data_IF_236920363488
#
_entry.id   IF_236920363488
#
_cell.length_a   1.000
_cell.length_b   1.000
_cell.length_c   1.000
_cell.angle_alpha   90.00
_cell.angle_beta   90.00
_cell.angle_gamma   90.00
#
_symmetry.space_group_name_H-M   'P 1'
#
loop_
_entity.id
_entity.type
_entity.pdbx_description
1 polymer ?
#
# COMPACT_ATOMS: atom_id res chain seq x y z
N UNK A 1 -3.37 -9.84 -10.15
CA UNK A 1 -2.17 -10.08 -9.99
C UNK A 1 -1.91 -10.39 -8.19
N UNK A 2 -0.72 -10.41 -7.18
CA UNK A 2 -0.62 -10.08 -5.65
C UNK A 2 0.26 -9.33 -6.02
N UNK A 3 0.29 -8.35 -4.56
CA UNK A 3 1.17 -7.47 -4.17
C UNK A 3 1.47 -7.97 -3.02
N UNK A 4 3.31 -7.74 -3.10
CA UNK A 4 4.18 -7.54 -1.60
C UNK A 4 3.99 -5.60 -1.00
N UNK A 5 3.49 -5.74 0.00
CA UNK A 5 3.61 -4.13 0.50
C UNK A 5 4.57 -4.01 1.63
N UNK A 6 5.53 -3.09 1.31
CA UNK A 6 6.69 -2.68 2.58
C UNK A 6 6.60 -1.20 2.37
N UNK A 7 7.31 -0.60 3.45
CA UNK A 7 7.68 0.89 3.62
C UNK A 7 8.62 1.16 3.79
N UNK A 8 9.15 1.91 3.15
CA UNK A 8 10.77 2.88 2.64
C UNK A 8 10.58 3.85 4.15
N UNK A 9 11.66 4.26 5.08
CA UNK A 9 11.70 5.37 5.77
C UNK A 9 12.72 6.25 5.49
N UNK A 10 12.36 7.37 4.63
CA UNK A 10 13.36 8.56 4.23
C UNK A 10 14.47 8.92 5.75
N UNK A 11 15.30 10.14 5.20
CA UNK A 11 16.79 10.09 5.93
C UNK A 11 15.92 11.08 7.40
N UNK A 12 16.52 10.54 8.63
CA UNK A 12 16.03 10.74 9.56
C UNK A 12 14.86 11.19 9.86
N UNK A 13 13.88 9.75 9.34
CA UNK A 13 12.13 10.05 9.54
C UNK A 13 12.07 10.74 9.53
N UNK A 14 11.75 11.54 8.10
CA UNK A 14 11.62 13.13 7.80
C UNK A 14 10.16 12.30 5.93
N UNK A 15 10.60 11.19 5.98
CA UNK A 15 9.53 11.03 4.75
C UNK A 15 9.32 9.49 4.66
N UNK A 16 8.63 8.91 4.35
CA UNK A 16 8.11 7.39 4.03
C UNK A 16 7.94 7.24 2.56
N UNK A 17 7.65 6.45 1.91
CA UNK A 17 7.24 5.98 0.76
C UNK A 17 7.41 4.53 0.57
N UNK A 18 5.58 3.85 0.41
CA UNK A 18 5.03 2.60 0.29
C UNK A 18 5.08 2.58 -1.05
N UNK A 19 6.05 1.17 -1.06
CA UNK A 19 6.45 0.17 -2.10
C UNK A 19 5.94 -0.94 -1.97
N UNK A 20 4.71 -1.06 -3.44
CA UNK A 20 4.32 -2.54 -3.91
C UNK A 20 4.65 -3.14 -5.08
N UNK A 21 4.99 -4.28 -4.77
CA UNK A 21 5.67 -4.95 -5.58
C UNK A 21 5.10 -6.41 -6.37
N UNK A 22 4.69 -6.31 -7.39
CA UNK A 22 3.47 -7.26 -8.28
C UNK A 22 4.69 -8.76 -8.24
N UNK A 23 4.52 -10.30 -7.45
CA UNK A 23 5.15 -11.04 -7.54
C UNK A 23 5.57 -11.45 -8.57
N UNK A 24 4.64 -11.48 -9.59
CA UNK A 24 4.71 -12.15 -11.15
C UNK A 24 6.45 -11.33 -12.21
N UNK A 25 5.29 -10.36 -12.31
CA UNK A 25 6.03 -9.00 -13.11
C UNK A 25 7.39 -8.51 -12.61
N UNK A 26 7.27 -8.26 -10.97
CA UNK A 26 8.56 -7.80 -10.78
C UNK A 26 7.97 -6.32 -10.83
N UNK A 27 7.17 -5.70 -11.68
CA UNK A 27 6.99 -4.38 -11.22
C UNK A 27 6.89 -3.91 -10.48
N UNK A 28 7.31 -2.82 -9.99
CA UNK A 28 7.62 -1.82 -8.68
C UNK A 28 6.23 -0.83 -8.97
N UNK A 29 5.69 -0.29 -7.81
CA UNK A 29 4.95 1.00 -7.70
C UNK A 29 5.28 1.73 -6.49
N UNK A 30 5.48 2.76 -6.16
CA UNK A 30 6.27 3.59 -5.32
C UNK A 30 5.46 4.56 -5.31
N UNK A 31 4.49 4.71 -3.97
CA UNK A 31 3.69 5.87 -3.34
C UNK A 31 4.18 6.38 -2.55
N UNK A 32 4.48 7.78 -3.13
CA UNK A 32 4.52 8.62 -1.75
C UNK A 32 3.63 9.15 -0.62
N UNK A 33 3.77 9.06 0.83
CA UNK A 33 2.69 9.55 1.52
C UNK A 33 3.32 10.57 2.03
N UNK A 34 2.27 11.78 3.21
CA UNK A 34 2.82 12.18 3.88
C UNK A 34 3.10 12.16 5.23
N UNK A 35 2.84 10.95 5.55
CA UNK A 35 3.82 10.25 7.08
C UNK A 35 3.92 8.96 7.34
N UNK A 36 4.03 8.60 8.42
CA UNK A 36 3.89 7.10 8.37
C UNK A 36 2.50 6.56 9.48
N UNK A 37 1.79 7.45 9.79
CA UNK A 37 0.87 7.10 10.41
C UNK A 37 -0.29 6.17 9.44
N UNK A 38 -1.16 5.10 10.12
CA UNK A 38 -2.26 4.38 9.28
C UNK A 38 -2.96 5.16 8.66
N UNK A 39 -3.74 6.18 9.19
CA UNK A 39 -3.98 7.47 8.45
C UNK A 39 -3.63 7.53 6.84
N UNK A 40 -2.38 8.09 6.89
CA UNK A 40 -2.02 8.58 5.97
C UNK A 40 -1.38 7.71 4.77
N UNK A 41 -0.78 6.30 5.12
CA UNK A 41 -1.06 5.37 4.53
C UNK A 41 -2.17 4.81 3.88
N UNK A 42 -3.24 4.68 4.88
CA UNK A 42 -4.34 4.24 3.60
C UNK A 42 -4.96 5.51 3.44
N UNK A 43 -4.93 6.84 3.11
CA UNK A 43 -4.89 7.60 2.36
C UNK A 43 -4.74 7.35 1.31
N UNK A 44 -3.02 7.33 0.73
CA UNK A 44 -2.07 7.03 0.24
C UNK A 44 -2.80 6.00 -1.34
N UNK A 45 -2.73 5.00 -0.15
CA UNK A 45 -2.74 3.25 -1.02
C UNK A 45 -4.53 3.34 -1.42
N UNK A 46 -5.69 4.03 -0.86
CA UNK A 46 -7.06 4.45 -0.94
C UNK A 46 -6.58 5.22 -2.50
N UNK A 47 -5.72 6.18 -2.64
CA UNK A 47 -6.05 7.27 -3.46
C UNK A 47 -5.50 6.74 -4.64
N UNK A 48 -4.53 5.49 -4.84
CA UNK A 48 -3.82 4.70 -5.78
C UNK A 48 -4.79 3.41 -6.39
N UNK A 49 -5.46 2.70 -5.46
CA UNK A 49 -6.37 1.86 -5.94
C UNK A 49 -7.55 2.38 -6.94
N UNK A 50 -8.11 3.78 -6.22
CA UNK A 50 -9.01 4.41 -7.18
C UNK A 50 -8.66 4.59 -8.65
N UNK A 51 -7.32 4.80 -8.87
CA UNK A 51 -7.03 5.18 -10.55
C UNK A 51 -6.31 3.83 -10.98
N UNK A 52 -6.83 2.48 -10.80
CA UNK A 52 -6.30 1.11 -10.72
C UNK A 52 -7.40 0.64 -11.14
N UNK A 53 -7.74 -0.16 -12.46
CA UNK A 53 -8.84 -0.77 -12.36
C UNK A 53 -9.07 -2.10 -11.89
N UNK A 54 -10.34 -2.62 -10.96
CA UNK A 54 -10.84 -3.00 -9.75
C UNK A 54 -10.22 -4.57 -10.05
N UNK A 55 -9.90 -5.39 -11.41
CA UNK A 55 -9.98 -6.61 -11.02
C UNK A 55 -8.25 -6.87 -11.83
N UNK A 56 -7.38 -6.03 -11.42
CA UNK A 56 -5.77 -6.10 -12.06
C UNK A 56 -5.10 -6.74 -11.01
N UNK A 57 -5.65 -6.66 -9.47
CA UNK A 57 -5.03 -7.09 -8.11
C UNK A 57 -5.80 -7.68 -7.44
N UNK A 58 -5.68 -9.10 -6.96
CA UNK A 58 -6.50 -9.65 -6.01
C UNK A 58 -5.94 -9.48 -4.78
N UNK A 59 -4.64 -9.33 -4.51
CA UNK A 59 -4.28 -8.96 -3.07
C UNK A 59 -3.08 -8.40 -2.79
N UNK A 60 -3.12 -8.07 -1.54
CA UNK A 60 -1.67 -7.08 -0.98
C UNK A 60 -1.27 -7.84 0.37
N UNK A 61 -0.26 -8.26 0.31
CA UNK A 61 0.72 -8.76 1.58
C UNK A 61 0.94 -7.70 1.83
N UNK A 62 1.02 -6.96 3.45
CA UNK A 62 2.00 -6.15 3.82
C UNK A 62 2.64 -6.80 4.95
N UNK A 63 3.39 -6.81 5.92
CA UNK A 63 3.89 -6.91 7.10
C UNK A 63 2.85 -6.71 8.13
N UNK A 64 3.08 -6.86 9.39
CA UNK A 64 2.25 -6.57 10.87
C UNK A 64 3.02 -5.20 11.23
N UNK A 65 3.48 -4.35 10.79
CA UNK A 65 3.47 -3.01 10.72
C UNK A 65 2.27 -2.33 11.53
N UNK A 66 2.59 -1.57 12.27
CA UNK A 66 1.48 -0.69 12.77
C UNK A 66 1.25 0.50 11.52
N UNK A 67 1.52 0.69 10.54
CA UNK A 67 1.54 1.42 9.35
C UNK A 67 0.49 0.51 8.58
N UNK A 68 0.11 -0.30 8.74
CA UNK A 68 -0.76 -1.02 8.40
C UNK A 68 -1.73 -1.47 8.98
N UNK A 69 -2.25 -0.95 9.93
CA UNK A 69 -3.47 -1.16 10.90
C UNK A 69 -4.87 -1.18 10.47
N UNK A 70 -4.92 0.04 9.34
CA UNK A 70 -6.06 0.22 8.91
C UNK A 70 -6.43 -0.53 7.41
N UNK A 71 -5.49 -1.43 7.34
CA UNK A 71 -5.64 -2.57 6.47
C UNK A 71 -7.52 -3.07 5.67
N UNK A 72 -8.17 -3.83 7.00
CA UNK A 72 -9.52 -3.99 6.96
C UNK A 72 -9.92 -2.80 6.09
N UNK A 73 -9.98 -1.17 6.45
CA UNK A 73 -10.95 -0.30 5.77
C UNK A 73 -10.52 -0.19 3.90
N UNK A 74 -8.95 -0.47 3.73
CA UNK A 74 -9.10 -0.50 2.06
C UNK A 74 -9.62 -1.70 1.73
N UNK A 75 -8.87 -2.78 2.04
CA UNK A 75 -9.67 -4.50 1.70
C UNK A 75 -11.27 -3.77 1.30
N UNK A 76 -11.90 -3.70 2.75
CA UNK A 76 -13.47 -3.34 2.02
C UNK A 76 -13.96 -1.92 1.20
N UNK A 77 -13.20 -1.43 0.89
CA UNK A 77 -13.55 -0.13 -0.22
C UNK A 77 -13.51 -0.84 -1.41
N UNK A 78 -12.01 -1.46 -1.54
CA UNK A 78 -11.49 -1.52 -2.88
C UNK A 78 -11.52 -2.95 -3.54
N UNK A 79 -12.57 -3.98 -2.74
CA UNK A 79 -12.83 -5.41 -2.72
C UNK A 79 -11.40 -6.56 -2.81
N UNK A 80 -10.42 -5.95 -2.11
CA UNK A 80 -9.17 -6.62 -2.61
C UNK A 80 -8.64 -7.05 -0.40
N UNK A 81 -8.46 -8.68 -1.27
CA UNK A 81 -7.54 -9.59 0.48
C UNK A 81 -6.29 -8.51 0.55
N UNK A 82 -6.35 -8.54 1.82
CA UNK A 82 -5.29 -7.74 2.85
C UNK A 82 -4.78 -8.09 3.93
#
# INVERSE_FOLDING_TARGET
GHLEGDTIVGEKHKSAVITLVERCSKAIITLKTNGRKASDIETSINQWLSQVPSHLFKSITFDCGKEFSNWKSISNAHDIDI
#
